data_IF_941757605869
#
_entry.id   IF_941757605869
#
_cell.length_a   1.000
_cell.length_b   1.000
_cell.length_c   1.000
_cell.angle_alpha   90.00
_cell.angle_beta   90.00
_cell.angle_gamma   90.00
#
_symmetry.space_group_name_H-M   'P 1'
#
loop_
_entity.id
_entity.type
_entity.pdbx_description
1 polymer ?
#
# COMPACT_ATOMS: atom_id res chain seq x y z
N UNK A 1 20.47 -11.99 6.96
CA UNK A 1 20.54 -10.94 7.69
C UNK A 1 21.98 -10.53 8.35
N UNK A 2 22.47 -9.30 8.32
CA UNK A 2 23.75 -9.62 8.74
C UNK A 2 24.57 -10.07 9.38
N UNK A 3 24.15 -10.47 10.96
CA UNK A 3 24.14 -11.30 11.72
C UNK A 3 24.92 -12.38 11.57
N UNK A 4 24.44 -13.71 10.31
CA UNK A 4 24.18 -14.55 9.51
C UNK A 4 25.60 -14.41 8.54
N UNK A 5 25.86 -13.42 7.78
CA UNK A 5 26.70 -12.99 7.20
C UNK A 5 28.27 -12.80 7.66
N UNK A 6 27.88 -12.48 8.98
CA UNK A 6 29.20 -12.13 9.75
C UNK A 6 29.65 -13.53 10.21
N UNK A 7 28.82 -14.07 10.39
CA UNK A 7 28.52 -15.73 11.27
C UNK A 7 29.77 -16.87 10.43
N UNK A 8 28.95 -16.33 9.12
CA UNK A 8 29.77 -17.61 7.99
C UNK A 8 30.63 -16.86 6.78
N UNK A 9 31.31 -15.31 7.12
CA UNK A 9 32.09 -14.78 6.29
C UNK A 9 33.68 -15.67 6.81
N UNK A 10 34.22 -16.17 5.33
CA UNK A 10 35.88 -16.45 5.16
C UNK A 10 36.64 -15.43 5.14
N UNK A 11 36.14 -14.30 4.41
CA UNK A 11 36.78 -13.77 3.63
C UNK A 11 36.75 -12.11 4.47
N UNK A 12 37.27 -11.13 4.08
CA UNK A 12 36.98 -9.49 4.73
C UNK A 12 35.96 -9.05 3.60
N UNK A 13 35.69 -9.51 2.59
CA UNK A 13 35.45 -9.37 1.59
C UNK A 13 33.55 -9.56 2.02
N UNK A 14 33.35 -10.48 1.99
CA UNK A 14 32.48 -11.00 2.69
C UNK A 14 31.08 -10.20 3.63
N UNK A 15 32.16 -9.79 4.37
CA UNK A 15 31.92 -8.77 5.77
C UNK A 15 31.81 -7.58 5.49
N UNK A 16 32.76 -6.87 4.44
CA UNK A 16 32.77 -5.44 3.69
C UNK A 16 31.39 -5.47 2.85
N UNK A 17 30.84 -6.59 2.16
CA UNK A 17 30.01 -6.96 1.15
C UNK A 17 28.40 -7.08 2.37
N UNK A 18 28.14 -7.79 3.30
CA UNK A 18 27.06 -7.73 4.35
C UNK A 18 27.23 -6.01 5.17
N UNK A 19 27.97 -5.04 5.09
CA UNK A 19 28.16 -4.31 6.07
C UNK A 19 27.68 -2.83 4.89
N UNK A 20 27.77 -3.39 3.01
CA UNK A 20 27.54 -2.10 2.11
C UNK A 20 26.08 -2.48 2.19
N UNK A 21 25.93 -3.97 2.11
CA UNK A 21 24.00 -4.21 1.80
C UNK A 21 23.33 -3.90 3.11
N UNK A 22 23.92 -4.16 4.71
CA UNK A 22 22.99 -3.16 5.65
C UNK A 22 22.78 -1.52 5.73
N UNK A 23 23.97 -1.59 5.38
CA UNK A 23 23.79 0.26 4.77
C UNK A 23 23.39 0.92 4.31
N UNK A 24 23.16 0.10 2.88
CA UNK A 24 22.00 0.57 1.83
C UNK A 24 20.46 0.19 2.53
N UNK A 25 19.84 -0.61 3.15
CA UNK A 25 19.36 -1.00 4.11
C UNK A 25 18.97 0.01 5.32
N UNK A 26 19.90 1.11 5.96
CA UNK A 26 19.55 1.82 6.89
C UNK A 26 19.24 3.39 6.34
N UNK A 27 18.44 3.68 7.53
CA UNK A 27 17.70 5.14 7.04
C UNK A 27 18.77 5.97 8.13
N UNK A 28 19.02 7.02 7.50
CA UNK A 28 19.53 8.28 8.53
C UNK A 28 18.48 9.29 9.20
N UNK A 29 18.29 9.54 10.08
CA UNK A 29 17.30 10.84 10.62
C UNK A 29 18.22 11.62 11.42
N UNK A 30 18.22 13.00 9.94
CA UNK A 30 18.73 14.19 11.00
C UNK A 30 18.26 14.54 12.53
N UNK A 31 18.82 15.41 13.36
CA UNK A 31 18.28 15.97 14.73
C UNK A 31 17.22 16.97 13.91
N UNK A 32 16.06 16.76 14.07
CA UNK A 32 14.90 17.53 13.57
C UNK A 32 13.78 17.87 14.65
N UNK A 33 13.46 19.13 14.62
CA UNK A 33 12.37 19.83 15.95
C UNK A 33 11.13 19.56 15.33
N UNK A 34 10.52 18.48 13.97
CA UNK A 34 9.47 18.41 13.50
C UNK A 34 8.58 17.31 14.46
N UNK A 35 7.16 17.57 14.92
CA UNK A 35 6.25 16.60 15.76
C UNK A 35 6.59 15.31 14.91
N UNK A 36 6.61 14.09 15.89
CA UNK A 36 7.09 12.75 15.16
C UNK A 36 6.21 12.06 14.74
N UNK A 37 4.84 12.61 14.33
CA UNK A 37 4.00 12.23 13.66
C UNK A 37 4.22 12.33 12.07
N UNK A 38 4.88 13.57 11.53
CA UNK A 38 5.02 14.30 9.99
C UNK A 38 6.41 13.29 9.83
N UNK A 39 7.57 12.75 10.91
CA UNK A 39 8.75 12.34 10.97
C UNK A 39 7.97 10.60 10.16
N UNK A 40 7.41 10.20 11.26
CA UNK A 40 6.80 8.95 10.98
C UNK A 40 6.66 8.32 9.83
N UNK A 41 5.77 9.80 9.48
CA UNK A 41 4.97 9.22 7.82
C UNK A 41 5.83 9.46 6.63
N UNK A 42 6.88 10.42 6.71
CA UNK A 42 7.83 10.24 6.06
C UNK A 42 8.65 9.37 6.16
N UNK A 43 9.45 8.32 6.95
CA UNK A 43 10.54 7.30 7.05
C UNK A 43 9.28 6.35 6.80
N UNK A 44 8.07 5.66 7.00
CA UNK A 44 7.81 4.93 6.54
C UNK A 44 7.32 4.46 5.40
N UNK A 45 6.92 6.14 4.44
CA UNK A 45 7.13 5.93 2.97
C UNK A 45 8.71 5.64 2.45
N UNK A 46 9.59 5.93 2.99
CA UNK A 46 11.08 5.82 2.64
C UNK A 46 11.51 4.38 3.22
N UNK A 47 11.13 3.65 4.29
CA UNK A 47 11.13 2.66 4.19
C UNK A 47 10.56 1.76 3.12
N UNK A 48 9.27 1.91 2.77
CA UNK A 48 8.64 1.42 1.69
C UNK A 48 9.52 1.63 0.63
N UNK A 49 9.91 2.37 0.18
CA UNK A 49 10.66 2.55 -1.11
C UNK A 49 11.87 1.47 -1.19
N UNK A 50 12.49 1.57 -0.15
CA UNK A 50 13.45 0.92 -0.34
C UNK A 50 13.06 -0.78 0.10
N UNK A 51 12.57 -1.18 0.96
CA UNK A 51 11.72 -2.43 0.65
C UNK A 51 11.32 -3.09 -0.94
N UNK A 52 10.93 -1.54 -1.83
CA UNK A 52 9.94 -1.69 -3.11
C UNK A 52 11.65 -2.45 -3.97
N UNK A 53 12.34 -1.22 -3.70
CA UNK A 53 13.58 -1.28 -4.16
C UNK A 53 14.54 -2.89 -4.12
N UNK A 54 13.94 -3.35 -3.27
CA UNK A 54 14.93 -4.68 -2.96
C UNK A 54 14.19 -5.96 -3.38
N UNK A 55 12.86 -6.10 -3.31
CA UNK A 55 11.97 -6.90 -4.28
C UNK A 55 12.27 -7.00 -5.36
N UNK A 56 12.62 -5.36 -6.12
CA UNK A 56 13.05 -5.22 -7.66
C UNK A 56 14.62 -5.87 -7.98
N UNK A 57 15.26 -5.53 -6.47
CA UNK A 57 16.81 -6.44 -7.35
C UNK A 57 16.81 -8.14 -7.08
N UNK A 58 15.92 -8.20 -6.10
CA UNK A 58 15.48 -9.81 -5.89
C UNK A 58 15.57 -10.63 -7.24
N UNK A 59 14.11 -9.51 -7.41
CA UNK A 59 13.55 -10.20 -8.91
C UNK A 59 14.46 -10.41 -10.25
N UNK A 60 14.98 -9.10 -10.42
CA UNK A 60 16.11 -9.01 -11.51
C UNK A 60 17.28 -10.18 -11.25
N UNK A 61 17.24 -10.84 -9.76
CA UNK A 61 18.45 -11.60 -9.72
C UNK A 61 17.89 -13.07 -10.35
N UNK A 62 16.86 -13.40 -9.72
CA UNK A 62 16.12 -14.19 -10.30
C UNK A 62 15.72 -14.31 -11.77
N UNK A 63 15.41 -13.20 -12.65
CA UNK A 63 15.54 -13.17 -14.01
C UNK A 63 16.31 -13.67 -14.72
N UNK A 64 17.34 -13.73 -13.93
CA UNK A 64 18.91 -13.62 -15.41
C UNK A 64 19.33 -15.32 -15.05
N UNK A 65 18.67 -16.10 -14.08
CA UNK A 65 19.08 -17.54 -14.35
C UNK A 65 18.23 -18.31 -15.11
N UNK A 66 17.31 -18.09 -16.00
CA UNK A 66 16.01 -18.70 -16.57
C UNK A 66 16.17 -18.50 -17.76
N UNK A 67 16.88 -18.12 -18.52
CA UNK A 67 17.22 -18.52 -19.81
C UNK A 67 17.33 -19.92 -20.63
N UNK A 68 16.22 -20.42 -20.72
CA UNK A 68 16.15 -21.71 -20.86
C UNK A 68 15.01 -23.03 -20.48
N UNK A 69 14.33 -22.96 -21.66
CA UNK A 69 13.07 -24.06 -21.37
C UNK A 69 11.76 -23.58 -20.56
N UNK A 70 10.59 -22.90 -21.21
CA UNK A 70 9.01 -23.60 -21.84
C UNK A 70 8.35 -23.64 -20.73
N UNK A 71 6.96 -22.73 -20.57
CA UNK A 71 5.66 -23.10 -20.30
C UNK A 71 5.51 -23.89 -19.00
N UNK A 72 4.46 -23.22 -18.84
CA UNK A 72 3.01 -23.43 -18.03
C UNK A 72 3.10 -24.30 -16.84
N UNK A 73 2.96 -23.59 -15.70
CA UNK A 73 1.39 -23.85 -14.77
C UNK A 73 1.29 -23.41 -13.38
N UNK A 74 0.28 -22.51 -12.96
CA UNK A 74 -0.61 -22.42 -11.76
C UNK A 74 0.44 -22.31 -10.61
N UNK A 75 0.12 -21.49 -9.14
CA UNK A 75 -0.12 -21.87 -8.07
C UNK A 75 0.66 -20.71 -7.32
N UNK A 76 -0.55 -19.95 -6.98
CA UNK A 76 -1.42 -19.30 -5.89
C UNK A 76 -0.96 -18.72 -4.25
N UNK A 77 -0.11 -18.33 -4.28
CA UNK A 77 0.01 -17.48 -2.95
C UNK A 77 0.26 -16.22 -2.78
N UNK A 78 -0.87 -15.47 -2.05
CA UNK A 78 -1.13 -13.83 -1.24
C UNK A 78 -1.07 -12.75 -2.53
N UNK A 79 -2.22 -12.85 -2.46
CA UNK A 79 -3.03 -11.35 -3.36
C UNK A 79 -3.65 -10.36 -2.26
N UNK A 80 -3.92 -11.17 -1.46
CA UNK A 80 -5.16 -10.37 -0.45
C UNK A 80 -4.47 -8.76 0.24
N UNK A 81 -3.14 -9.31 0.94
CA UNK A 81 -2.39 -7.65 1.27
C UNK A 81 -1.77 -6.46 0.65
N UNK A 82 -1.99 -6.82 -0.39
CA UNK A 82 -1.49 -5.89 -1.76
C UNK A 82 -2.32 -5.14 -2.28
N UNK A 83 -3.66 -5.25 -2.10
CA UNK A 83 -4.71 -4.18 -2.59
C UNK A 83 -4.89 -3.34 -1.73
N UNK A 84 -4.42 -3.48 0.14
CA UNK A 84 -4.83 -2.74 0.87
C UNK A 84 -4.11 -1.37 0.51
N UNK A 85 -2.72 -1.71 0.70
CA UNK A 85 -1.23 -1.03 0.47
C UNK A 85 -1.36 -0.32 -0.86
N UNK A 86 -1.88 -0.44 -1.86
CA UNK A 86 -1.78 0.32 -3.31
C UNK A 86 -2.73 2.12 -2.46
N UNK A 87 -3.30 1.54 -1.41
CA UNK A 87 -4.64 2.92 -1.79
C UNK A 87 -3.90 4.18 -1.32
N UNK A 88 -2.77 4.57 -1.14
CA UNK A 88 -2.24 5.79 -0.92
C UNK A 88 -1.46 6.25 -2.19
N UNK A 89 -1.08 5.89 -3.39
CA UNK A 89 0.08 6.21 -3.96
C UNK A 89 -0.77 6.03 -5.30
N UNK A 90 -2.07 6.46 -5.39
CA UNK A 90 -2.66 6.75 -7.11
C UNK A 90 -2.57 8.12 -6.99
N UNK A 91 -1.52 8.90 -7.87
CA UNK A 91 -1.76 10.18 -8.37
C UNK A 91 -3.37 10.61 -8.64
N UNK A 92 -4.00 11.50 -8.72
CA UNK A 92 -5.97 11.54 -8.56
C UNK A 92 -5.95 12.03 -10.00
N UNK A 93 -4.37 13.17 -10.87
CA UNK A 93 -4.47 13.59 -12.12
C UNK A 93 -3.82 12.52 -12.99
N UNK A 94 -3.47 11.69 -12.60
CA UNK A 94 -3.05 10.36 -13.46
C UNK A 94 -3.88 9.97 -15.06
N UNK A 95 -3.85 10.51 -15.91
CA UNK A 95 -4.73 10.04 -17.23
C UNK A 95 -4.76 8.94 -17.48
N UNK A 96 -6.15 7.91 -17.37
CA UNK A 96 -6.55 6.73 -17.54
C UNK A 96 -6.55 6.53 -18.89
N UNK A 97 -6.25 7.23 -20.16
CA UNK A 97 -6.13 6.75 -21.55
C UNK A 97 -7.16 6.11 -22.11
N UNK A 98 -8.73 6.12 -21.77
CA UNK A 98 -9.54 5.43 -21.29
C UNK A 98 -10.81 5.94 -21.25
N UNK A 99 -11.96 6.24 -22.15
CA UNK A 99 -12.99 6.70 -21.65
C UNK A 99 -13.64 5.77 -20.33
N UNK A 100 -14.13 6.78 -19.52
CA UNK A 100 -14.69 6.46 -18.14
C UNK A 100 -13.39 5.47 -16.97
N UNK A 101 -11.97 5.64 -17.88
CA UNK A 101 -11.35 4.83 -16.65
C UNK A 101 -11.34 5.51 -15.46
N UNK A 102 -11.17 6.67 -15.55
CA UNK A 102 -10.88 7.20 -14.00
C UNK A 102 -12.71 6.97 -12.85
N UNK A 103 -13.26 6.92 -14.00
CA UNK A 103 -14.67 6.60 -12.89
C UNK A 103 -14.61 5.24 -12.54
N UNK A 104 -13.87 4.08 -13.44
CA UNK A 104 -13.70 2.80 -13.27
C UNK A 104 -12.83 2.80 -12.14
N UNK A 105 -11.79 3.42 -11.83
CA UNK A 105 -10.71 3.29 -10.95
C UNK A 105 -11.50 3.87 -9.62
N UNK A 106 -12.20 4.73 -9.58
CA UNK A 106 -12.54 5.50 -8.23
C UNK A 106 -13.96 4.34 -7.94
N UNK A 107 -14.55 3.62 -8.53
CA UNK A 107 -15.19 2.76 -8.32
C UNK A 107 -14.99 1.06 -7.78
N UNK A 108 -13.31 0.83 -8.54
CA UNK A 108 -13.04 -0.23 -7.96
C UNK A 108 -12.72 -0.05 -6.40
N UNK A 109 -12.00 1.01 -6.58
CA UNK A 109 -11.49 1.79 -4.69
C UNK A 109 -12.34 2.02 -3.85
N UNK A 110 -13.90 2.57 -4.18
CA UNK A 110 -14.96 2.50 -3.04
C UNK A 110 -15.65 1.05 -2.91
N UNK A 111 -15.53 0.43 -3.53
CA UNK A 111 -16.42 -1.06 -3.65
C UNK A 111 -16.14 -1.79 -2.73
N UNK A 112 -14.34 -2.03 -2.12
CA UNK A 112 -14.62 -3.02 -0.65
C UNK A 112 -15.15 -2.35 0.60
N UNK A 113 -15.22 -1.27 0.67
CA UNK A 113 -15.63 -0.13 1.17
C UNK A 113 -17.43 -0.06 2.11
N UNK A 114 -18.19 -0.59 0.93
CA UNK A 114 -19.24 -0.14 0.89
C UNK A 114 -20.08 -1.78 1.19
N UNK A 115 -19.29 -2.76 1.58
CA UNK A 115 -19.85 -4.23 2.74
C UNK A 115 -19.45 -3.97 4.14
N UNK A 116 -18.65 -3.30 4.47
CA UNK A 116 -18.57 -2.33 5.81
C UNK A 116 -19.45 -1.32 5.98
N UNK A 117 -19.67 -0.45 5.26
CA UNK A 117 -20.55 0.36 5.33
C UNK A 117 -21.99 -0.21 6.08
N UNK A 118 -22.33 -1.54 4.87
CA UNK A 118 -23.56 -1.85 5.02
C UNK A 118 -23.66 -2.84 6.82
N UNK A 119 -22.49 -3.21 7.48
CA UNK A 119 -22.21 -3.63 8.43
C UNK A 119 -22.49 -2.76 9.69
N UNK A 120 -22.00 -1.45 9.34
CA UNK A 120 -21.87 -0.26 10.12
C UNK A 120 -23.21 0.20 10.31
N UNK A 121 -23.91 0.56 9.59
CA UNK A 121 -25.41 1.01 9.77
C UNK A 121 -26.58 0.05 10.34
N UNK A 122 -26.09 -0.86 11.02
CA UNK A 122 -26.96 -1.44 12.14
C UNK A 122 -26.84 -0.97 13.56
N UNK A 123 -25.49 0.04 13.52
CA UNK A 123 -25.41 1.09 14.60
C UNK A 123 -26.98 1.62 14.92
N UNK A 124 -27.32 1.90 16.15
CA UNK A 124 -28.59 2.54 16.93
C UNK A 124 -28.31 4.04 16.57
N UNK A 125 -27.49 4.58 16.36
CA UNK A 125 -26.98 5.88 16.60
C UNK A 125 -27.14 6.23 14.73
N UNK A 126 -26.76 5.25 14.03
CA UNK A 126 -27.39 5.51 12.48
C UNK A 126 -28.62 5.15 12.20
N UNK A 127 -29.47 4.47 12.86
CA UNK A 127 -30.81 4.56 12.53
C UNK A 127 -31.27 6.06 12.99
N UNK A 128 -30.71 6.30 14.29
CA UNK A 128 -31.94 8.01 14.56
C UNK A 128 -31.30 8.92 13.83
N UNK A 129 -30.28 8.69 13.27
CA UNK A 129 -29.44 9.82 11.83
C UNK A 129 -30.63 9.59 10.89
N UNK A 130 -30.96 8.39 10.20
CA UNK A 130 -31.88 8.10 9.45
C UNK A 130 -32.76 8.58 9.35
N UNK A 131 -34.13 8.65 10.57
CA UNK A 131 -34.82 9.00 10.69
C UNK A 131 -35.04 10.99 11.09
N UNK A 132 -33.75 11.14 11.46
CA UNK A 132 -33.57 12.69 11.30
C UNK A 132 -33.81 13.21 9.59
N UNK A 133 -32.94 12.90 8.78
CA UNK A 133 -32.30 13.36 7.67
C UNK A 133 -33.78 13.29 6.71
N UNK A 134 -34.84 11.85 7.20
CA UNK A 134 -35.81 11.82 6.52
C UNK A 134 -36.92 12.72 6.76
N UNK A 135 -37.08 13.31 8.02
CA UNK A 135 -37.98 14.71 8.35
C UNK A 135 -36.84 15.81 7.79
N UNK A 136 -36.01 16.33 7.66
CA UNK A 136 -35.26 17.03 7.56
C UNK A 136 -35.34 17.35 5.85
N UNK A 137 -35.56 16.38 5.09
CA UNK A 137 -35.51 16.44 3.81
C UNK A 137 -37.15 16.05 3.61
N UNK A 138 -37.91 15.50 4.16
CA UNK A 138 -39.54 15.12 3.78
C UNK A 138 -40.04 16.57 4.02
N UNK A 139 -39.61 17.64 5.13
CA UNK A 139 -40.56 18.97 5.10
C UNK A 139 -40.52 20.24 4.06
N UNK A 140 -38.96 20.16 3.55
CA UNK A 140 -38.57 20.70 2.19
C UNK A 140 -39.33 20.22 0.43
N UNK A 141 -39.50 18.59 0.83
CA UNK A 141 -40.13 18.06 0.12
C UNK A 141 -41.93 18.36 -0.70
N UNK A 142 -42.44 18.44 0.62
CA UNK A 142 -44.10 18.74 1.02
C UNK A 142 -44.06 20.08 0.72
N UNK A 143 -43.12 20.99 1.03
CA UNK A 143 -43.57 22.65 1.36
C UNK A 143 -43.31 23.33 0.15
N UNK A 144 -42.57 22.51 -1.03
CA UNK A 144 -42.48 22.78 -2.44
C UNK A 144 -42.91 21.50 -3.53
N UNK A 145 -42.84 20.54 -3.25
CA UNK A 145 -43.62 19.50 -3.99
C UNK A 145 -45.29 20.11 -4.50
#
# INVERSE_FOLDING_TARGET
>A
NFHEVAYFADDRQDLLNGINEFLDCSIVIPPSDVEGKDLLKTVASFQKQMLRKRKERELKKCGSIVTGAEQETKGDVSTDEQEEEDQFDVDPLKRSGIPFGGLIHDIRRRYPRYISDLKDAMDTQCIAAVIFIYFAALSPTITFG
#
